data_IF_435048603140
#
_entry.id   IF_435048603140
#
_cell.length_a   1.000
_cell.length_b   1.000
_cell.length_c   1.000
_cell.angle_alpha   90.00
_cell.angle_beta   90.00
_cell.angle_gamma   90.00
#
_symmetry.space_group_name_H-M   'P 1'
#
loop_
_entity.id
_entity.type
_entity.pdbx_description
1 polymer ?
#
# COMPACT_ATOMS: atom_id res chain seq x y z
N UNK A 1 -23.51 6.53 -27.91
CA UNK A 1 -23.73 5.32 -27.24
C UNK A 1 -22.50 4.66 -28.47
N UNK A 2 -22.39 4.42 -29.19
CA UNK A 2 -21.58 3.39 -29.76
C UNK A 2 -20.34 4.39 -30.31
N UNK A 3 -20.54 5.57 -30.59
CA UNK A 3 -19.20 6.47 -31.13
C UNK A 3 -18.44 6.60 -29.75
N UNK A 4 -19.13 6.96 -28.87
CA UNK A 4 -18.89 7.23 -27.45
C UNK A 4 -17.88 6.15 -26.93
N UNK A 5 -18.20 4.99 -26.66
CA UNK A 5 -17.65 3.63 -26.29
C UNK A 5 -16.54 3.34 -27.09
N UNK A 6 -16.44 3.38 -28.66
CA UNK A 6 -14.81 3.17 -29.53
C UNK A 6 -14.38 4.55 -29.32
N UNK A 7 -14.78 5.42 -28.87
CA UNK A 7 -13.71 6.77 -28.11
C UNK A 7 -13.10 6.17 -27.37
N UNK A 8 -13.94 6.04 -25.56
CA UNK A 8 -13.23 5.22 -24.49
C UNK A 8 -12.47 4.27 -25.13
N UNK A 9 -12.56 2.98 -25.90
CA UNK A 9 -11.63 1.78 -26.00
C UNK A 9 -10.35 2.59 -26.42
N UNK A 10 -10.38 3.43 -27.40
CA UNK A 10 -9.20 4.70 -28.22
C UNK A 10 -8.06 4.91 -26.67
N UNK A 11 -9.21 5.89 -25.95
CA UNK A 11 -8.47 6.40 -25.05
C UNK A 11 -7.64 5.23 -23.86
N UNK A 12 -8.41 4.52 -23.85
CA UNK A 12 -7.68 2.71 -22.84
C UNK A 12 -6.05 2.78 -23.69
N UNK A 13 -6.20 2.29 -24.90
CA UNK A 13 -5.26 2.02 -25.58
C UNK A 13 -4.32 2.77 -25.82
N UNK A 14 -4.57 4.40 -26.31
CA UNK A 14 -3.10 5.43 -26.08
C UNK A 14 -2.67 5.66 -24.60
N UNK A 15 -3.74 5.24 -23.49
CA UNK A 15 -3.19 5.43 -22.00
C UNK A 15 -2.25 4.24 -22.18
N UNK A 16 -2.25 2.99 -22.98
CA UNK A 16 -1.13 1.95 -22.90
C UNK A 16 0.13 2.31 -23.38
N UNK A 17 0.10 3.49 -24.20
CA UNK A 17 0.91 4.22 -24.69
C UNK A 17 1.88 4.96 -24.66
N UNK A 18 1.40 5.07 -23.40
CA UNK A 18 1.60 6.66 -23.04
C UNK A 18 3.11 6.65 -22.10
N UNK A 19 4.29 7.38 -22.42
CA UNK A 19 5.44 7.28 -21.42
C UNK A 19 5.18 7.16 -20.44
N UNK A 20 5.79 5.89 -18.88
CA UNK A 20 5.42 6.04 -17.96
C UNK A 20 6.18 6.93 -17.17
N UNK A 21 7.19 7.77 -17.79
CA UNK A 21 7.79 8.87 -17.45
C UNK A 21 7.02 10.03 -16.54
N UNK A 22 5.47 10.00 -17.64
CA UNK A 22 4.58 11.24 -17.38
C UNK A 22 3.61 10.59 -16.51
N UNK A 23 3.43 9.29 -16.10
CA UNK A 23 2.75 9.00 -14.57
C UNK A 23 2.95 9.72 -13.13
N UNK A 24 4.61 10.11 -13.13
CA UNK A 24 4.96 10.49 -12.24
C UNK A 24 4.66 12.14 -11.79
N UNK A 25 4.70 12.54 -10.70
CA UNK A 25 3.99 13.82 -10.03
C UNK A 25 5.28 14.30 -10.02
N UNK A 26 6.77 14.19 -10.23
CA UNK A 26 8.10 14.22 -9.79
C UNK A 26 8.92 13.62 -9.24
N UNK A 27 10.22 13.81 -9.20
CA UNK A 27 11.28 12.82 -8.88
C UNK A 27 11.04 12.46 -7.62
N UNK A 28 10.78 13.06 -6.81
CA UNK A 28 10.34 11.91 -5.27
C UNK A 28 9.54 10.66 -5.60
N UNK A 29 8.18 11.16 -6.78
CA UNK A 29 7.57 9.90 -7.11
C UNK A 29 8.56 8.87 -8.00
N UNK A 30 8.92 9.51 -8.34
CA UNK A 30 10.33 8.16 -9.04
C UNK A 30 11.21 7.31 -8.02
N UNK A 31 11.66 8.22 -7.58
CA UNK A 31 12.66 7.90 -6.51
C UNK A 31 11.79 6.84 -5.12
N UNK A 32 10.78 6.95 -4.52
CA UNK A 32 9.64 6.12 -3.77
C UNK A 32 9.23 5.11 -4.79
N UNK A 33 8.83 4.92 -6.08
CA UNK A 33 8.88 3.63 -6.86
C UNK A 33 10.26 2.88 -7.16
N UNK A 34 11.10 3.57 -7.06
CA UNK A 34 12.26 3.21 -7.23
C UNK A 34 12.70 2.05 -6.30
N UNK A 35 12.78 2.75 -4.92
CA UNK A 35 12.76 1.94 -3.66
C UNK A 35 12.12 0.47 -3.42
N UNK A 36 10.58 1.12 -3.78
CA UNK A 36 9.53 -0.27 -3.30
C UNK A 36 9.97 -1.19 -4.75
N UNK A 37 10.02 -0.86 -5.88
CA UNK A 37 9.98 -1.89 -7.27
C UNK A 37 11.34 -1.92 -8.00
N UNK A 38 11.72 -0.84 -8.06
CA UNK A 38 12.68 -0.34 -8.95
C UNK A 38 14.04 -1.87 -9.47
N UNK A 39 13.88 -2.51 -8.55
CA UNK A 39 15.07 -3.66 -8.78
C UNK A 39 14.26 -4.76 -9.71
N UNK A 40 13.14 -4.29 -10.24
CA UNK A 40 12.38 -5.21 -11.68
C UNK A 40 12.72 -3.93 -12.82
N UNK A 41 12.92 -2.65 -12.59
CA UNK A 41 13.32 -1.81 -13.82
C UNK A 41 13.76 -2.00 -14.77
N UNK A 42 15.19 -2.65 -14.60
CA UNK A 42 15.75 -3.18 -15.46
C UNK A 42 15.63 -4.89 -16.64
N UNK A 43 14.66 -5.33 -15.63
CA UNK A 43 14.02 -6.60 -16.28
C UNK A 43 13.91 -6.04 -17.74
N UNK A 44 14.66 -7.67 -18.38
CA UNK A 44 14.72 -7.49 -20.05
C UNK A 44 13.43 -7.71 -20.58
N UNK A 45 12.16 -8.01 -19.88
CA UNK A 45 10.87 -7.79 -19.90
C UNK A 45 9.44 -6.36 -20.03
N UNK A 46 10.72 -5.59 -19.08
CA UNK A 46 10.31 -5.00 -19.09
C UNK A 46 10.48 -3.32 -19.55
N UNK A 47 9.94 -2.36 -20.34
CA UNK A 47 9.67 -1.49 -20.95
C UNK A 47 8.87 -0.35 -20.27
N UNK A 48 10.04 0.29 -19.63
CA UNK A 48 9.54 1.56 -18.76
C UNK A 48 9.18 3.22 -19.44
N UNK A 49 9.95 2.42 -21.03
CA UNK A 49 9.10 4.08 -21.99
C UNK A 49 7.85 3.79 -22.43
N UNK A 50 6.81 2.58 -22.07
CA UNK A 50 5.38 2.45 -22.00
C UNK A 50 5.16 2.60 -20.70
N UNK A 51 3.42 2.77 -20.60
CA UNK A 51 2.76 2.10 -19.25
C UNK A 51 2.64 0.78 -19.77
N UNK A 52 2.39 0.39 -20.57
CA UNK A 52 2.14 -1.35 -20.28
C UNK A 52 3.88 -2.23 -20.18
N UNK A 53 4.68 -1.38 -20.53
CA UNK A 53 6.24 -1.90 -20.15
C UNK A 53 6.36 -1.99 -18.82
N UNK A 54 5.87 -0.54 -18.34
CA UNK A 54 6.43 -0.35 -16.59
C UNK A 54 5.20 -1.31 -15.98
N UNK A 55 3.67 -1.80 -16.66
CA UNK A 55 2.60 -2.63 -15.77
C UNK A 55 3.77 -4.23 -15.64
N UNK A 56 4.75 -4.19 -16.62
CA UNK A 56 5.41 -5.62 -16.23
C UNK A 56 5.77 -5.81 -15.14
N UNK A 57 6.39 -4.24 -14.80
CA UNK A 57 7.10 -4.69 -13.27
C UNK A 57 6.15 -4.51 -12.26
N UNK A 58 5.49 -4.64 -11.62
CA UNK A 58 4.59 -4.99 -10.86
C UNK A 58 4.23 -6.37 -10.89
N UNK A 59 3.96 -6.85 -12.04
CA UNK A 59 3.25 -8.23 -12.40
C UNK A 59 4.75 -9.15 -12.01
N UNK A 60 6.11 -8.79 -12.19
CA UNK A 60 7.19 -10.20 -11.48
C UNK A 60 7.64 -9.11 -10.11
N UNK A 61 7.09 -7.85 -9.27
CA UNK A 61 6.61 -7.55 -8.53
C UNK A 61 5.78 -8.87 -7.37
N UNK A 62 4.81 -9.03 -7.83
CA UNK A 62 3.85 -9.98 -7.37
C UNK A 62 4.25 -11.40 -7.85
N UNK A 63 5.20 -11.97 -9.01
CA UNK A 63 5.57 -12.98 -9.09
C UNK A 63 6.70 -13.36 -8.19
N UNK A 64 7.09 -12.31 -7.99
CA UNK A 64 8.54 -12.76 -6.84
C UNK A 64 8.05 -12.46 -5.66
N UNK A 65 7.11 -12.31 -4.67
CA UNK A 65 6.42 -12.49 -3.60
C UNK A 65 5.87 -14.03 -3.51
N UNK A 66 4.81 -14.32 -4.72
CA UNK A 66 4.15 -15.06 -4.86
C UNK A 66 5.57 -16.25 -4.37
N UNK A 67 6.54 -16.50 -5.42
CA UNK A 67 7.07 -17.64 -5.20
C UNK A 67 8.27 -17.28 -4.26
N UNK A 68 8.29 -16.20 -3.44
CA UNK A 68 9.43 -16.45 -2.07
C UNK A 68 8.07 -16.90 -0.96
N UNK A 69 6.93 -16.78 -1.19
CA UNK A 69 5.50 -17.01 -0.14
C UNK A 69 5.86 -18.88 -0.13
N UNK A 70 5.60 -19.45 -1.26
CA UNK A 70 5.99 -20.61 -1.71
C UNK A 70 7.01 -21.41 -1.46
N UNK A 71 8.66 -20.82 -1.68
CA UNK A 71 9.32 -21.15 -0.66
C UNK A 71 9.54 -21.13 0.56
N UNK A 72 9.06 -19.79 1.47
CA UNK A 72 8.95 -20.27 3.12
C UNK A 72 8.13 -21.34 3.01
N UNK A 73 7.02 -21.26 2.80
CA UNK A 73 6.03 -22.52 2.70
C UNK A 73 5.67 -23.37 1.97
N UNK A 74 6.36 -24.36 1.71
CA UNK A 74 6.42 -25.26 0.78
C UNK A 74 5.25 -26.29 1.07
N UNK A 75 4.63 -26.51 2.34
CA UNK A 75 3.58 -27.30 2.55
C UNK A 75 2.19 -26.49 2.16
N UNK A 76 2.12 -25.25 1.95
CA UNK A 76 0.82 -24.81 1.63
C UNK A 76 0.09 -24.40 0.17
N UNK A 77 0.17 -25.74 -0.25
CA UNK A 77 -0.75 -26.34 -1.56
C UNK A 77 -1.87 -27.09 -0.96
N UNK A 78 -3.07 -26.01 -1.49
CA UNK A 78 -4.00 -27.03 -1.63
C UNK A 78 -5.45 -26.33 0.20
N UNK A 79 -5.31 -25.12 0.40
CA UNK A 79 -6.67 -24.62 1.01
C UNK A 79 -6.41 -23.17 0.72
N UNK A 80 -6.97 -22.33 -0.03
CA UNK A 80 -7.54 -20.97 0.27
C UNK A 80 -7.66 -20.32 1.51
N UNK A 81 -8.42 -21.49 2.22
CA UNK A 81 -9.21 -21.23 3.88
C UNK A 81 -7.98 -21.46 4.59
N UNK A 82 -7.06 -22.27 5.18
CA UNK A 82 -6.67 -22.77 6.02
C UNK A 82 -4.60 -22.49 6.29
N UNK A 83 -4.20 -21.15 5.87
CA UNK A 83 -2.75 -20.77 6.46
C UNK A 83 -2.79 -19.28 6.05
N UNK A 84 -3.57 -18.85 5.42
CA UNK A 84 -2.76 -16.87 5.50
C UNK A 84 -3.22 -16.06 7.02
N UNK A 85 -2.46 -15.88 7.95
CA UNK A 85 -2.68 -14.69 9.09
C UNK A 85 -3.51 -13.89 8.50
N UNK A 86 -4.84 -13.56 8.98
CA UNK A 86 -5.63 -12.73 8.39
C UNK A 86 -4.90 -11.61 8.18
N UNK A 87 -3.83 -11.16 9.44
CA UNK A 87 -3.16 -9.94 9.69
C UNK A 87 -1.98 -9.82 8.30
N UNK A 88 -2.24 -10.33 7.20
CA UNK A 88 -1.08 -10.05 6.69
C UNK A 88 -1.52 -9.96 5.34
N UNK A 89 -0.62 -8.94 4.29
CA UNK A 89 -0.91 -8.38 2.91
C UNK A 89 -1.16 -9.65 2.31
N UNK A 90 -1.72 -9.74 0.97
CA UNK A 90 -1.48 -10.61 -0.04
C UNK A 90 -0.33 -10.65 -0.83
N UNK A 91 0.10 -9.74 -0.92
CA UNK A 91 1.37 -9.13 -1.63
C UNK A 91 2.87 -9.05 -0.21
N UNK A 92 3.85 -8.58 -0.83
CA UNK A 92 4.79 -7.84 0.22
C UNK A 92 4.51 -6.75 0.31
N UNK A 93 4.93 -5.82 1.10
CA UNK A 93 4.68 -4.15 1.91
C UNK A 93 4.86 -3.73 0.37
N UNK A 94 6.08 -3.83 0.00
CA UNK A 94 6.84 -3.08 -1.03
C UNK A 94 5.52 -2.93 -2.12
N UNK A 95 5.30 -4.47 -2.33
CA UNK A 95 4.41 -4.54 -3.66
C UNK A 95 2.76 -3.73 -3.54
N UNK A 96 2.62 -4.11 -2.44
CA UNK A 96 1.37 -3.52 -1.99
C UNK A 96 1.31 -1.83 -1.91
N UNK A 97 2.29 -1.36 -1.87
CA UNK A 97 2.71 0.54 -1.49
C UNK A 97 2.94 0.70 -3.15
N UNK A 98 3.75 -0.05 -3.68
CA UNK A 98 3.93 0.79 -5.19
C UNK A 98 2.42 0.46 -6.08
N UNK A 99 1.67 -0.13 -5.60
CA UNK A 99 0.21 -0.54 -6.29
C UNK A 99 -0.77 0.90 -5.78
N UNK A 100 -0.57 1.60 -4.28
CA UNK A 100 -1.14 2.49 -3.71
C UNK A 100 -0.19 3.18 -4.48
N UNK A 101 1.14 4.07 -4.86
CA UNK A 101 1.39 4.98 -5.09
C UNK A 101 1.46 5.08 -6.51
N UNK A 102 0.90 4.24 -7.51
CA UNK A 102 0.56 4.20 -8.72
C UNK A 102 -0.94 4.54 -8.65
N UNK A 103 -2.24 4.20 -8.06
CA UNK A 103 -3.13 4.97 -7.43
C UNK A 103 -3.58 6.43 -7.13
N UNK A 104 -1.87 6.69 -6.14
CA UNK A 104 -2.42 8.30 -5.80
C UNK A 104 -1.97 9.01 -6.85
N UNK A 105 -0.99 8.29 -7.78
CA UNK A 105 -0.33 9.57 -8.79
C UNK A 105 -1.35 9.75 -9.94
N UNK A 106 -2.27 8.46 -10.48
CA UNK A 106 -3.32 8.71 -11.24
C UNK A 106 -4.18 9.30 -10.56
N UNK A 107 -4.52 9.58 -9.12
CA UNK A 107 -5.25 10.39 -8.44
C UNK A 107 -5.33 11.84 -8.96
N UNK A 108 -3.69 12.17 -8.55
CA UNK A 108 -3.65 13.91 -8.94
C UNK A 108 -3.86 14.01 -10.49
N UNK A 109 -3.46 13.04 -11.44
CA UNK A 109 -3.92 13.91 -12.71
C UNK A 109 -5.47 13.52 -12.66
N UNK A 110 -6.06 12.44 -11.60
CA UNK A 110 -7.69 12.75 -12.48
C UNK A 110 -7.99 14.04 -11.55
N UNK A 111 -7.70 14.83 -11.27
CA UNK A 111 -7.71 16.32 -10.10
C UNK A 111 -7.26 17.54 -11.11
N UNK A 112 -6.63 17.02 -12.12
CA UNK A 112 -5.56 18.09 -12.97
C UNK A 112 -4.81 18.54 -12.20
N UNK A 113 -4.10 18.20 -11.31
CA UNK A 113 -2.78 18.56 -11.24
C UNK A 113 -1.06 17.38 -12.06
N UNK A 114 -2.10 16.57 -12.71
CA UNK A 114 -1.57 16.65 -13.92
C UNK A 114 -0.72 17.67 -14.95
N UNK A 115 -0.09 17.17 -15.80
CA UNK A 115 0.36 17.93 -16.67
C UNK A 115 -0.05 17.27 -18.55
N UNK A 116 -0.79 16.06 -18.24
CA UNK A 116 -0.56 15.00 -19.42
C UNK A 116 -2.00 15.23 -20.10
N UNK A 117 -2.44 15.82 -20.40
CA UNK A 117 -3.84 16.09 -21.08
C UNK A 117 -4.13 14.85 -21.67
N UNK A 118 -3.67 13.63 -22.17
CA UNK A 118 -4.45 12.38 -22.84
C UNK A 118 -4.68 11.18 -21.31
N UNK A 119 -3.80 11.20 -20.09
CA UNK A 119 -4.44 10.50 -18.94
C UNK A 119 -5.15 11.38 -18.10
N UNK A 120 -5.41 12.78 -17.93
CA UNK A 120 -6.32 13.88 -17.57
C UNK A 120 -7.94 13.14 -18.45
N UNK A 121 -8.17 12.93 -19.70
CA UNK A 121 -9.27 12.81 -20.59
C UNK A 121 -9.97 11.20 -20.17
N UNK A 122 -8.45 10.24 -19.98
CA UNK A 122 -8.69 9.19 -19.55
C UNK A 122 -9.40 8.82 -18.39
N UNK A 123 -8.60 9.93 -17.18
CA UNK A 123 -9.49 10.11 -15.80
C UNK A 123 -10.68 10.33 -15.86
N UNK A 124 -11.17 11.46 -16.92
CA UNK A 124 -12.30 11.98 -16.47
C UNK A 124 -13.54 10.87 -17.30
N UNK A 125 -13.32 9.92 -17.38
CA UNK A 125 -14.25 8.86 -17.69
C UNK A 125 -15.09 8.54 -16.52
N UNK A 126 -16.55 7.75 -16.59
CA UNK A 126 -17.14 7.60 -15.91
C UNK A 126 -16.60 5.98 -15.39
N UNK A 127 -16.60 5.20 -14.23
CA UNK A 127 -16.31 4.14 -13.86
C UNK A 127 -16.79 2.71 -14.71
N UNK A 128 -18.00 2.71 -15.16
CA UNK A 128 -18.70 2.09 -16.19
C UNK A 128 -17.80 2.35 -17.60
N UNK A 129 -17.86 3.27 -18.13
CA UNK A 129 -17.59 3.38 -19.71
C UNK A 129 -16.03 3.09 -19.56
N UNK A 130 -15.33 3.18 -18.48
CA UNK A 130 -13.82 2.54 -18.23
C UNK A 130 -13.58 1.19 -18.64
N UNK A 131 -14.51 0.78 -17.29
CA UNK A 131 -15.13 -0.90 -17.50
C UNK A 131 -15.31 -1.43 -19.11
N UNK A 132 -15.71 -1.14 -19.47
CA UNK A 132 -16.78 -1.00 -20.75
C UNK A 132 -15.25 -1.36 -21.71
N UNK A 133 -14.55 -0.20 -21.87
CA UNK A 133 -13.73 -0.62 -22.78
C UNK A 133 -12.42 -0.92 -22.31
N UNK A 134 -12.41 -1.31 -20.97
CA UNK A 134 -11.16 -2.28 -20.57
C UNK A 134 -11.65 -3.69 -21.35
N UNK A 135 -12.69 -3.97 -20.88
CA UNK A 135 -13.07 -5.31 -21.35
C UNK A 135 -13.14 -5.47 -23.22
N UNK A 136 -13.51 -4.79 -23.81
CA UNK A 136 -13.20 -4.30 -25.41
C UNK A 136 -11.90 -4.47 -25.76
N UNK A 137 -11.23 -3.31 -24.84
CA UNK A 137 -9.64 -3.75 -25.28
C UNK A 137 -8.86 -4.90 -25.38
N UNK A 138 -8.96 -5.51 -23.96
CA UNK A 138 -9.24 -7.10 -23.79
C UNK A 138 -8.94 -7.66 -24.14
N UNK A 139 -10.68 -7.91 -24.85
CA UNK A 139 -11.07 -8.29 -25.76
C UNK A 139 -10.59 -8.61 -27.54
N UNK A 140 -10.01 -7.75 -27.64
CA UNK A 140 -9.53 -7.77 -28.90
C UNK A 140 -8.29 -7.90 -29.36
N UNK A 141 -7.44 -9.33 -28.30
CA UNK A 141 -6.12 -9.64 -28.31
C UNK A 141 -6.69 -10.88 -28.15
N UNK A 142 -6.25 -11.09 -29.30
CA UNK A 142 -6.34 -13.24 -29.17
C UNK A 142 -5.23 -13.76 -28.46
N UNK A 143 -5.72 -14.38 -27.33
CA UNK A 143 -4.43 -14.90 -26.82
C UNK A 143 -4.31 -16.17 -27.31
N UNK A 144 -2.26 -16.36 -27.12
CA UNK A 144 -1.95 -17.42 -27.09
C UNK A 144 -2.57 -18.69 -25.98
N UNK A 145 -2.62 -19.73 -26.11
CA UNK A 145 -3.01 -20.80 -25.57
C UNK A 145 -2.13 -20.72 -23.66
N UNK A 146 -2.71 -20.89 -23.11
CA UNK A 146 -1.99 -20.61 -21.51
C UNK A 146 -2.38 -19.58 -20.44
N UNK A 147 -2.68 -18.36 -21.03
CA UNK A 147 -2.27 -17.33 -20.24
C UNK A 147 -4.38 -17.45 -19.49
N UNK A 148 -4.19 -17.13 -18.21
CA UNK A 148 -5.33 -17.09 -16.88
C UNK A 148 -5.95 -15.33 -17.35
N UNK A 149 -6.45 -15.30 -18.63
CA UNK A 149 -7.12 -13.82 -19.16
C UNK A 149 -8.24 -13.91 -18.09
N UNK A 150 -7.65 -12.46 -16.85
CA UNK A 150 -9.07 -12.19 -16.23
C UNK A 150 -10.21 -11.75 -17.04
N UNK A 151 -11.62 -12.18 -16.55
CA UNK A 151 -12.34 -12.21 -17.66
C UNK A 151 -12.70 -10.95 -16.58
N UNK A 152 -12.26 -10.05 -17.62
CA UNK A 152 -12.37 -8.20 -17.59
C UNK A 152 -14.16 -7.78 -17.50
N UNK A 153 -14.81 -8.21 -18.00
CA UNK A 153 -16.16 -8.51 -18.29
C UNK A 153 -17.08 -8.47 -16.85
N UNK A 154 -16.42 -9.84 -16.50
CA UNK A 154 -17.13 -10.56 -15.17
C UNK A 154 -16.87 -9.36 -13.91
N UNK A 155 -15.49 -9.56 -14.12
CA UNK A 155 -14.75 -8.48 -12.95
C UNK A 155 -15.82 -7.06 -13.12
N UNK A 156 -15.93 -6.43 -13.89
CA UNK A 156 -16.52 -4.95 -14.11
C UNK A 156 -18.01 -5.56 -13.68
N UNK A 157 -18.58 -6.24 -14.03
CA UNK A 157 -19.71 -6.78 -13.30
C UNK A 157 -20.33 -6.96 -12.04
N UNK A 158 -19.01 -7.32 -11.37
CA UNK A 158 -18.95 -7.84 -9.82
C UNK A 158 -18.62 -6.54 -9.25
N UNK A 159 -17.84 -5.95 -9.74
CA UNK A 159 -17.17 -4.48 -9.23
C UNK A 159 -18.23 -3.39 -9.18
N UNK A 160 -18.81 -3.31 -10.41
CA UNK A 160 -20.50 -2.58 -10.04
C UNK A 160 -21.38 -3.24 -9.69
N UNK A 161 -21.40 -4.29 -9.29
CA UNK A 161 -22.60 -4.36 -7.76
C UNK A 161 -22.53 -4.01 -6.95
N UNK A 162 -21.58 -3.01 -5.96
CA UNK A 162 -21.51 -2.74 -5.25
C UNK A 162 -20.91 -1.26 -5.08
N UNK A 163 -21.22 -0.49 -6.32
CA UNK A 163 -20.18 0.68 -6.95
C UNK A 163 -21.20 1.18 -8.26
N UNK A 164 -21.52 2.66 -8.11
CA UNK A 164 -22.14 3.19 -9.24
C UNK A 164 -21.35 3.59 -10.17
N UNK A 165 -22.01 3.24 -11.31
CA UNK A 165 -21.00 2.92 -12.78
C UNK A 165 -20.76 4.05 -13.79
N UNK A 166 -22.09 5.22 -12.82
CA UNK A 166 -22.06 6.53 -13.26
C UNK A 166 -21.00 7.35 -12.55
N UNK A 167 -20.16 7.20 -11.48
CA UNK A 167 -19.63 7.84 -10.86
C UNK A 167 -18.18 7.88 -11.45
N UNK A 168 -17.89 9.49 -11.52
CA UNK A 168 -16.53 9.84 -12.27
C UNK A 168 -15.46 8.97 -12.07
N UNK A 169 -13.94 8.48 -12.86
CA UNK A 169 -13.17 7.10 -12.47
C UNK A 169 -12.26 8.20 -11.57
N UNK A 170 -11.93 9.12 -11.08
CA UNK A 170 -11.23 10.30 -10.52
C UNK A 170 -11.67 9.80 -8.69
N UNK A 171 -13.20 9.85 -8.34
CA UNK A 171 -13.88 9.76 -7.12
C UNK A 171 -14.04 8.35 -7.00
N UNK A 172 -13.86 7.27 -7.95
CA UNK A 172 -14.22 5.71 -7.66
C UNK A 172 -12.70 5.47 -7.20
N UNK A 173 -11.54 6.01 -7.86
CA UNK A 173 -10.23 5.60 -7.49
C UNK A 173 -10.11 6.34 -5.49
N UNK A 174 -10.75 7.55 -5.79
CA UNK A 174 -10.26 7.94 -4.12
C UNK A 174 -11.20 7.50 -3.10
N UNK A 175 -12.55 7.18 -3.76
CA UNK A 175 -12.97 6.26 -2.71
C UNK A 175 -12.17 4.91 -2.34
N UNK A 176 -11.58 3.70 -3.33
CA UNK A 176 -10.40 2.79 -2.89
C UNK A 176 -9.66 3.23 -2.44
N UNK A 177 -9.18 4.62 -2.09
CA UNK A 177 -7.75 5.04 -1.91
C UNK A 177 -8.18 5.08 0.05
N UNK A 178 -9.58 6.09 -0.35
CA UNK A 178 -9.76 6.54 1.13
C UNK A 178 -10.29 5.35 1.91
N UNK A 179 -10.50 4.17 1.64
CA UNK A 179 -10.89 2.75 2.42
C UNK A 179 -9.66 1.96 2.75
N UNK A 180 -8.78 2.15 1.80
CA UNK A 180 -7.11 1.49 1.95
C UNK A 180 -6.44 2.73 3.29
N UNK A 181 -6.00 3.76 3.13
CA UNK A 181 -6.02 4.81 4.25
C UNK A 181 -6.69 4.47 5.55
N UNK A 182 -8.04 4.81 5.38
CA UNK A 182 -8.41 4.45 6.97
C UNK A 182 -8.38 2.93 7.43
N UNK A 183 -7.95 1.89 6.85
CA UNK A 183 -7.80 0.53 7.42
C UNK A 183 -5.87 0.89 7.78
N UNK A 184 -5.53 0.81 6.60
CA UNK A 184 -3.66 1.19 7.25
C UNK A 184 -3.70 1.59 8.29
N UNK A 185 -4.63 3.07 8.68
CA UNK A 185 -4.52 3.53 10.15
C UNK A 185 -4.59 2.67 11.52
N UNK A 186 -4.98 1.60 11.30
CA UNK A 186 -4.90 0.81 12.55
C UNK A 186 -3.25 -0.17 12.72
N UNK A 187 -2.73 -0.26 11.22
CA UNK A 187 -1.38 -0.29 11.61
C UNK A 187 -0.89 0.60 11.78
N UNK A 188 -0.84 1.36 11.08
CA UNK A 188 0.07 3.02 10.77
C UNK A 188 0.07 3.41 12.50
N UNK A 189 -1.01 3.17 13.29
CA UNK A 189 -1.12 3.70 14.89
C UNK A 189 -0.14 2.41 15.53
N UNK A 190 -0.10 1.27 15.10
CA UNK A 190 0.85 0.19 15.55
C UNK A 190 2.13 0.19 15.90
N UNK A 191 2.74 0.67 14.45
CA UNK A 191 4.17 1.22 14.12
C UNK A 191 3.97 2.43 14.40
N UNK A 192 3.58 3.59 15.31
CA UNK A 192 3.71 4.68 15.37
C UNK A 192 4.25 4.60 17.09
N UNK A 193 3.44 3.53 17.74
CA UNK A 193 3.38 2.95 19.39
C UNK A 193 5.15 2.29 18.94
N UNK A 194 5.36 1.33 18.17
CA UNK A 194 6.71 0.49 18.61
C UNK A 194 7.45 1.50 18.46
N UNK A 195 7.59 2.28 17.12
CA UNK A 195 8.91 3.26 16.99
C UNK A 195 9.19 4.01 18.19
N UNK A 196 8.01 4.80 18.90
CA UNK A 196 8.11 5.36 19.99
C UNK A 196 8.67 4.59 21.38
N UNK A 197 8.63 2.93 21.26
CA UNK A 197 9.06 2.22 22.39
C UNK A 197 10.93 2.29 22.09
N UNK A 198 11.00 1.72 20.82
CA UNK A 198 12.01 1.59 20.17
C UNK A 198 13.27 3.11 20.44
N UNK A 199 12.53 3.80 20.14
CA UNK A 199 13.59 5.35 20.44
C UNK A 199 13.28 5.27 22.16
N UNK A 200 12.93 5.47 22.81
CA UNK A 200 12.33 5.31 24.18
C UNK A 200 13.76 4.68 24.61
N UNK A 201 13.55 3.16 23.92
CA UNK A 201 14.81 2.14 24.72
C UNK A 201 16.03 2.45 24.21
N UNK A 202 16.47 3.41 23.31
CA UNK A 202 17.72 3.57 22.43
C UNK A 202 18.20 4.95 23.80
N UNK A 203 16.88 5.77 23.99
CA UNK A 203 17.67 6.76 24.70
C UNK A 203 17.80 6.26 26.36
N UNK A 204 17.21 5.75 26.59
CA UNK A 204 17.31 5.40 27.84
C UNK A 204 18.35 4.47 28.34
N UNK A 205 18.93 3.90 27.42
CA UNK A 205 20.42 2.81 27.38
C UNK A 205 21.50 4.09 26.97
N UNK A 206 21.36 5.12 26.08
CA UNK A 206 22.12 6.17 25.88
C UNK A 206 22.34 6.96 27.43
N UNK A 207 21.05 7.15 27.99
CA UNK A 207 21.56 7.58 28.99
C UNK A 207 22.00 6.59 30.29
N UNK A 208 22.25 5.87 30.21
CA UNK A 208 22.49 4.53 31.43
C UNK A 208 21.59 4.68 32.26
N UNK A 209 21.59 4.32 33.78
CA UNK A 209 21.57 4.09 35.16
C UNK A 209 20.20 3.01 35.17
N UNK A 210 19.82 3.05 36.72
CA UNK A 210 18.50 1.77 36.70
C UNK A 210 17.59 1.50 35.60
N UNK A 211 17.42 2.35 34.74
CA UNK A 211 16.43 1.59 33.53
C UNK A 211 16.99 1.10 32.31
N UNK A 212 18.40 1.15 32.03
CA UNK A 212 19.01 1.27 31.08
C UNK A 212 18.65 -0.36 31.11
N UNK A 213 18.92 -1.56 31.35
CA UNK A 213 18.84 -2.90 31.79
C UNK A 213 17.35 -3.24 31.06
N UNK A 214 16.26 -2.11 31.90
CA UNK A 214 15.20 -3.14 31.14
C UNK A 214 14.68 -2.23 29.74
N UNK A 215 15.51 -1.56 29.46
CA UNK A 215 15.80 -1.04 27.98
C UNK A 215 16.31 -2.23 27.17
N UNK A 216 17.23 -2.53 27.25
CA UNK A 216 17.98 -3.26 26.54
C UNK A 216 16.74 -4.48 26.31
N UNK A 217 16.31 -5.01 27.55
CA UNK A 217 14.96 -6.23 27.71
C UNK A 217 14.33 -5.63 26.63
N UNK A 218 13.52 -4.33 26.53
CA UNK A 218 12.52 -4.30 25.50
C UNK A 218 13.42 -4.15 23.93
N UNK A 219 14.43 -3.25 23.91
CA UNK A 219 15.06 -3.57 22.67
C UNK A 219 15.13 -4.93 21.64
N UNK A 220 15.56 -5.67 22.61
CA UNK A 220 15.65 -7.31 22.46
C UNK A 220 14.58 -8.20 22.31
N UNK A 221 13.11 -8.00 22.85
CA UNK A 221 11.87 -7.88 22.78
C UNK A 221 11.50 -7.47 21.25
N UNK A 222 11.75 -6.14 21.14
CA UNK A 222 10.94 -5.69 19.50
C UNK A 222 11.92 -6.35 18.92
N UNK A 223 13.32 -6.70 18.75
CA UNK A 223 13.59 -7.02 17.67
C UNK A 223 13.32 -8.56 17.56
N UNK A 224 13.08 -9.44 18.44
CA UNK A 224 12.53 -10.84 18.46
C UNK A 224 11.17 -10.70 18.06
N UNK A 225 10.16 -9.97 18.14
CA UNK A 225 8.59 -10.20 18.04
C UNK A 225 8.23 -8.99 17.18
N UNK A 226 8.97 -8.10 16.41
CA UNK A 226 8.47 -7.08 15.41
C UNK A 226 9.83 -6.78 14.81
N UNK A 227 10.89 -8.08 14.07
CA UNK A 227 11.87 -7.70 13.16
C UNK A 227 11.91 -6.77 11.84
N UNK A 228 12.79 -5.88 11.53
CA UNK A 228 12.48 -4.58 10.73
C UNK A 228 11.98 -3.87 11.26
N UNK A 229 11.91 -3.76 12.60
CA UNK A 229 11.77 -2.27 12.94
C UNK A 229 13.10 -1.52 13.19
N UNK A 230 14.12 -1.63 13.52
CA UNK A 230 15.51 -1.82 13.63
C UNK A 230 16.09 -0.46 12.15
N UNK A 231 16.39 0.86 12.58
CA UNK A 231 16.74 1.69 11.41
C UNK A 231 15.77 2.64 11.25
N UNK A 232 14.56 2.48 11.22
CA UNK A 232 13.36 3.87 11.24
C UNK A 232 13.34 4.30 12.41
N UNK A 233 14.48 4.97 12.48
CA UNK A 233 14.30 6.39 13.57
C UNK A 233 13.09 7.44 13.59
N UNK A 234 12.21 7.57 14.71
CA UNK A 234 11.78 8.87 14.64
C UNK A 234 12.64 9.92 14.17
N UNK A 235 12.72 10.79 13.20
CA UNK A 235 13.21 12.26 12.92
C UNK A 235 12.65 13.09 14.00
N UNK A 236 13.26 12.56 15.03
CA UNK A 236 13.42 14.46 16.53
C UNK A 236 14.59 14.45 16.10
N UNK A 237 13.84 15.97 16.80
CA UNK A 237 15.20 17.36 16.74
C UNK A 237 16.05 16.98 17.84
N UNK A 238 17.48 16.95 17.29
CA UNK A 238 18.53 16.71 18.40
C UNK A 238 18.74 17.35 19.04
N UNK A 239 17.94 17.17 20.31
CA UNK A 239 17.41 18.16 21.95
C UNK A 239 17.30 17.22 23.09
N UNK A 240 17.80 17.54 24.12
CA UNK A 240 17.87 17.43 25.38
C UNK A 240 16.63 17.25 26.01
N UNK A 241 16.20 15.64 26.35
CA UNK A 241 14.79 15.51 26.82
C UNK A 241 15.12 15.48 28.61
N UNK A 242 14.59 16.42 29.07
CA UNK A 242 14.66 15.89 30.39
C UNK A 242 14.05 14.91 31.21
N UNK A 243 12.55 14.40 30.62
CA UNK A 243 11.79 13.28 30.86
C UNK A 243 11.55 12.20 29.85
N UNK A 244 12.72 11.75 28.80
CA UNK A 244 12.52 10.80 28.35
C UNK A 244 10.83 9.50 27.94
N UNK A 245 10.58 9.17 29.15
CA UNK A 245 9.98 8.85 29.16
C UNK A 245 8.53 9.35 29.01
N UNK A 246 8.28 9.97 30.23
CA UNK A 246 6.85 11.12 29.55
C UNK A 246 6.83 11.31 28.33
N UNK A 247 7.69 12.12 27.56
CA UNK A 247 7.68 12.65 26.20
C UNK A 247 7.62 10.89 25.03
N UNK A 248 8.10 10.13 25.41
CA UNK A 248 7.79 9.15 24.37
C UNK A 248 6.00 8.34 24.45
N UNK A 249 6.03 8.45 25.52
CA UNK A 249 4.38 7.81 26.19
C UNK A 249 3.70 8.96 25.28
N UNK A 250 3.54 9.99 25.45
CA UNK A 250 2.72 11.49 25.33
C UNK A 250 2.98 11.26 23.25
N UNK A 251 3.95 10.58 23.15
CA UNK A 251 4.33 11.05 21.70
C UNK A 251 3.33 9.56 21.10
N UNK A 252 3.53 8.76 21.93
CA UNK A 252 3.00 7.73 20.91
C UNK A 252 1.14 7.70 21.27
N UNK A 253 0.74 8.62 22.65
CA UNK A 253 -0.36 8.60 22.43
C UNK A 253 -1.10 9.32 21.65
N UNK A 254 -0.42 10.44 20.75
CA UNK A 254 -0.33 11.00 19.59
C UNK A 254 -0.23 10.26 18.13
N UNK A 255 -1.39 9.99 18.10
CA UNK A 255 -1.45 9.49 16.50
C UNK A 255 -2.62 10.24 15.99
N UNK A 256 -2.41 10.69 14.28
CA UNK A 256 -3.08 11.43 13.66
C UNK A 256 -5.03 10.56 13.81
N UNK A 257 -5.71 11.12 14.29
CA UNK A 257 -7.13 10.42 13.94
C UNK A 257 -7.82 11.10 13.21
N UNK A 258 -7.55 12.05 12.37
CA UNK A 258 -7.85 12.48 10.91
C UNK A 258 -7.13 11.44 9.47
N UNK A 259 -7.97 10.58 9.64
CA UNK A 259 -7.44 9.76 7.82
C UNK A 259 -7.08 11.15 6.75
N UNK A 260 -6.09 11.48 6.40
CA UNK A 260 -5.79 12.40 5.07
C UNK A 260 -7.04 12.36 4.07
N UNK A 261 -7.83 12.65 3.71
CA UNK A 261 -8.57 12.38 2.18
C UNK A 261 -7.33 12.50 1.24
N UNK A 262 -7.17 11.32 0.51
CA UNK A 262 -6.27 11.82 -0.28
C UNK A 262 -7.20 12.49 -1.95
N UNK A 263 -8.35 12.37 -1.87
CA UNK A 263 -9.31 13.40 -2.42
C UNK A 263 -8.97 14.70 -2.38
N UNK A 264 -8.84 15.18 -1.68
CA UNK A 264 -8.38 17.06 -1.26
C UNK A 264 -8.00 17.80 -1.76
N UNK A 265 -8.14 19.16 -2.23
CA UNK A 265 -7.15 19.82 -2.78
C UNK A 265 -6.13 20.85 -2.30
N UNK A 266 -5.82 19.96 -0.80
CA UNK A 266 -4.86 21.17 0.10
C UNK A 266 -3.65 19.95 0.20
N UNK A 267 -3.42 18.73 -0.05
CA UNK A 267 -2.34 17.74 0.60
C UNK A 267 -1.26 18.41 -0.69
N UNK A 268 -0.20 18.36 -0.30
CA UNK A 268 1.38 18.32 -0.66
C UNK A 268 1.68 17.18 -1.44
N UNK A 269 2.12 17.05 -2.70
CA UNK A 269 2.28 15.82 -3.27
C UNK A 269 3.73 15.44 -2.31
N UNK A 270 3.60 13.91 -1.83
CA UNK A 270 4.29 13.27 -1.04
C UNK A 270 3.98 13.72 0.54
N UNK A 271 3.27 14.40 1.64
CA UNK A 271 3.02 14.20 2.33
C UNK A 271 1.99 13.58 2.90
N UNK A 272 1.34 12.87 1.73
CA UNK A 272 0.69 11.58 2.10
C UNK A 272 1.38 10.27 1.83
N UNK A 273 2.49 10.43 0.99
CA UNK A 273 3.35 9.19 1.26
C UNK A 273 4.12 8.41 2.02
N UNK A 274 4.41 9.09 2.62
CA UNK A 274 5.27 8.62 4.30
C UNK A 274 4.19 8.28 5.27
N UNK A 275 2.48 9.09 4.98
CA UNK A 275 1.93 8.89 6.17
C UNK A 275 0.63 7.32 6.05
N UNK A 276 0.84 6.70 4.70
CA UNK A 276 -0.37 6.03 4.08
C UNK A 276 0.33 4.44 3.56
N UNK A 277 1.81 4.58 3.32
CA UNK A 277 3.06 3.50 3.21
C UNK A 277 2.05 2.27 4.29
N UNK A 278 2.39 0.69 4.03
CA UNK A 278 2.47 0.25 4.91
C UNK A 278 3.50 -0.36 5.57
N UNK A 279 4.03 -0.25 6.61
CA UNK A 279 5.22 -0.72 7.14
C UNK A 279 5.65 -1.74 6.29
N UNK A 280 7.33 -1.98 6.80
CA UNK A 280 7.89 -3.46 5.65
C UNK A 280 7.09 -4.41 6.95
N UNK A 281 7.83 -3.86 8.01
CA UNK A 281 7.05 -5.27 9.22
C UNK A 281 5.78 -5.35 9.61
N UNK A 282 5.12 -6.79 9.69
CA UNK A 282 3.79 -7.23 9.66
C UNK A 282 4.42 -8.03 11.23
N UNK A 283 3.41 -6.65 12.63
CA UNK A 283 3.85 -8.05 13.61
C UNK A 283 2.34 -8.58 13.41
N UNK A 284 2.05 -10.01 14.07
CA UNK A 284 1.38 -10.75 14.42
C UNK A 284 -0.06 -10.26 15.29
N UNK A 285 -0.85 -10.46 15.61
CA UNK A 285 -1.69 -10.48 16.94
C UNK A 285 -1.13 -11.11 18.26
N UNK A 286 -0.66 -12.40 17.71
CA UNK A 286 0.48 -13.10 18.70
C UNK A 286 1.45 -12.30 19.15
N UNK A 287 2.15 -12.09 18.16
CA UNK A 287 3.61 -11.27 18.80
C UNK A 287 3.41 -9.86 19.05
N UNK A 288 2.67 -8.88 18.95
CA UNK A 288 2.32 -7.74 19.81
C UNK A 288 1.69 -8.56 21.20
N UNK A 289 1.21 -9.20 21.56
CA UNK A 289 0.85 -9.79 22.91
C UNK A 289 1.98 -10.26 23.69
N UNK A 290 2.80 -11.04 22.82
CA UNK A 290 3.99 -11.56 23.29
C UNK A 290 5.23 -10.03 24.03
N UNK A 291 4.73 -9.37 23.00
CA UNK A 291 5.84 -7.95 23.29
C UNK A 291 5.02 -7.25 24.55
N UNK A 292 3.65 -6.98 24.38
CA UNK A 292 3.24 -6.12 25.64
C UNK A 292 3.86 -7.05 27.11
N UNK A 293 3.61 -8.01 27.25
CA UNK A 293 3.74 -9.19 27.82
C UNK A 293 5.19 -9.03 28.53
N UNK A 294 5.86 -8.64 27.76
CA UNK A 294 8.01 -8.46 28.01
C UNK A 294 8.03 -7.25 28.49
N UNK A 295 7.39 -6.47 27.79
CA UNK A 295 7.45 -4.95 28.19
C UNK A 295 7.27 -4.23 29.31
N UNK A 296 8.43 -3.80 30.23
CA UNK A 296 8.33 -3.26 31.45
C UNK A 296 8.22 -2.17 32.02
N UNK A 297 7.90 -1.61 30.90
CA UNK A 297 7.08 -0.03 30.97
C UNK A 297 5.53 -0.37 30.94
N UNK A 298 4.81 -0.11 32.15
CA UNK A 298 3.16 -0.50 32.16
C UNK A 298 2.61 0.55 31.27
N UNK A 299 2.96 1.40 31.08
CA UNK A 299 1.77 2.82 30.44
C UNK A 299 1.73 2.05 28.73
N UNK A 300 3.15 1.57 28.29
CA UNK A 300 3.27 1.48 26.72
C UNK A 300 2.15 0.15 26.78
N UNK A 301 2.92 -0.93 28.10
CA UNK A 301 2.23 -2.60 27.34
C UNK A 301 0.60 -2.17 27.64
N UNK A 302 0.15 -1.41 28.52
CA UNK A 302 -1.71 -0.18 28.29
C UNK A 302 -1.98 -0.08 27.19
N UNK A 303 -1.09 0.90 26.47
CA UNK A 303 -1.14 1.42 25.26
C UNK A 303 -1.81 0.32 24.35
N UNK A 304 -0.35 -0.94 24.14
CA UNK A 304 -0.64 -1.99 23.34
C UNK A 304 -1.53 -2.91 23.40
N UNK A 305 -1.64 -3.20 24.49
CA UNK A 305 -3.21 -3.72 24.83
C UNK A 305 -4.40 -3.23 24.36
N UNK A 306 -4.64 -2.14 24.60
CA UNK A 306 -5.71 -0.79 23.81
C UNK A 306 -5.86 -1.34 22.37
N UNK A 307 -4.50 -1.21 21.84
CA UNK A 307 -4.71 -1.69 19.84
C UNK A 307 -4.38 -2.76 19.52
N UNK A 308 -4.73 -3.57 20.50
CA UNK A 308 -4.24 -5.37 19.64
C UNK A 308 -5.98 -5.67 19.78
N UNK A 309 -6.60 -5.73 18.41
CA UNK A 309 -7.61 -6.52 18.46
C UNK A 309 -7.64 -6.94 17.10
N UNK A 310 -7.98 -8.24 17.23
CA UNK A 310 -7.64 -9.06 16.21
C UNK A 310 -8.68 -9.05 15.02
N UNK A 311 -9.91 -8.86 15.35
CA UNK A 311 -11.18 -8.89 14.67
C UNK A 311 -10.79 -7.75 13.65
N UNK A 312 -10.70 -6.41 14.39
CA UNK A 312 -10.46 -5.04 13.59
C UNK A 312 -9.32 -5.23 12.62
N UNK A 313 -8.18 -5.59 13.41
CA UNK A 313 -6.78 -5.85 12.09
C UNK A 313 -7.27 -6.90 11.22
N UNK A 314 -7.65 -7.55 11.53
CA UNK A 314 -8.42 -8.45 10.03
C UNK A 314 -8.74 -8.03 9.30
N UNK A 315 -10.11 -7.52 9.88
CA UNK A 315 -11.01 -6.80 8.66
C UNK A 315 -9.95 -5.52 7.99
N UNK A 316 -9.27 -4.47 8.98
CA UNK A 316 -8.34 -3.94 8.51
C UNK A 316 -7.57 -3.89 7.00
N UNK A 317 -6.94 -5.22 7.41
CA UNK A 317 -5.69 -6.20 6.60
C UNK A 317 -6.26 -6.58 5.23
N UNK A 318 -8.28 -7.11 5.23
CA UNK A 318 -9.23 -7.46 4.08
C UNK A 318 -9.58 -5.89 3.60
N UNK A 319 -9.80 -4.94 4.02
CA UNK A 319 -10.05 -3.70 3.40
C UNK A 319 -8.38 -3.23 2.79
N UNK A 320 -7.23 -3.51 3.16
CA UNK A 320 -5.86 -2.79 2.61
C UNK A 320 -6.19 -3.96 1.31
N UNK A 321 -5.71 -5.10 1.57
CA UNK A 321 -5.85 -6.39 0.41
C UNK A 321 -6.75 -5.95 -0.99
N UNK A 322 -8.36 -6.06 -0.33
CA UNK A 322 -9.38 -5.42 -1.15
C UNK A 322 -8.75 -4.12 -2.30
N UNK A 323 -8.56 -3.50 -1.71
CA UNK A 323 -8.06 -1.44 -2.23
C UNK A 323 -6.73 -2.45 -3.03
N UNK A 324 -5.69 -2.83 -2.75
CA UNK A 324 -4.67 -2.97 -3.18
C UNK A 324 -4.99 -4.43 -5.10
N UNK A 325 -6.02 -5.10 -4.91
CA UNK A 325 -6.20 -6.03 -5.73
C UNK A 325 -7.05 -5.40 -6.71
N UNK A 326 -8.11 -4.34 -6.39
CA UNK A 326 -9.01 -3.53 -6.96
C UNK A 326 -8.26 -2.71 -8.05
N UNK A 327 -6.98 -1.50 -7.04
CA UNK A 327 -5.84 -1.12 -8.01
C UNK A 327 -5.35 -1.82 -9.00
N UNK A 328 -4.39 -2.78 -8.79
CA UNK A 328 -4.06 -3.58 -9.62
C UNK A 328 -4.82 -4.32 -11.20
N UNK A 329 -5.64 -4.79 -10.70
CA UNK A 329 -6.90 -4.87 -11.77
C UNK A 329 -7.53 -3.74 -12.65
N UNK A 330 -7.60 -2.76 -11.86
CA UNK A 330 -8.29 -1.57 -13.00
C UNK A 330 -6.90 -1.24 -13.53
N UNK A 331 -5.74 -0.91 -13.41
CA UNK A 331 -4.61 -0.15 -13.52
C UNK A 331 -3.20 -0.42 -14.14
N UNK A 332 -3.33 -1.86 -13.72
CA UNK A 332 -1.74 -3.02 -13.72
C UNK A 332 -2.65 -4.10 -14.52
N UNK A 333 -2.74 -4.81 -14.55
CA UNK A 333 -3.09 -6.00 -15.02
C UNK A 333 -4.16 -6.17 -16.85
N UNK A 334 -5.10 -4.43 -16.56
CA UNK A 334 -5.62 -5.09 -18.19
C UNK A 334 -4.06 -4.71 -19.11
N UNK A 335 -3.57 -4.16 -18.96
CA UNK A 335 -2.09 -3.28 -19.81
C UNK A 335 -0.94 -4.07 -19.81
N UNK A 336 -0.91 -5.71 -18.74
CA UNK A 336 -0.18 -6.61 -19.19
C UNK A 336 -0.22 -7.29 -20.36
N UNK A 337 -1.22 -7.19 -21.11
CA UNK A 337 -1.42 -8.10 -22.43
C UNK A 337 -1.69 -6.90 -23.37
N UNK A 338 -0.98 -6.02 -23.67
CA UNK A 338 -1.41 -4.44 -24.59
C UNK A 338 -0.01 -5.33 -25.56
#
# INVERSE_FOLDING_TARGET
MEKEHKAAVRMVQKFSEIPAGYFFCGEEDLAAMNELIGKFFEHPSVDVNTYHGFCQTFRLAITYDTASRMLLHPGTMLSVEDSCDPCQPIWSADTVNAVILLGLMLLDHAKGRGRIRDICHCMGMTLGQYLDALAEFTSGKEGKPGSSQTDFRWFGQSFLKNRDGSVPLGEALADILRRYIAAQQVFGRLDHILRCMDALSSRLEEQGGVQADSARCLREALARYCPGLEGHRLMEAEGHCPDPYGHYLALAGEYPEDVPDPGSEGLAPGAVRSQVFLPEHACSPESLRALAAQTPFRDFRELLEKNIDEERMARAMEEINMSAAYLYTLWVAPYLSA
#
